data_IF_099532167199
#
_entry.id   IF_099532167199
#
_cell.length_a   1.000
_cell.length_b   1.000
_cell.length_c   1.000
_cell.angle_alpha   90.00
_cell.angle_beta   90.00
_cell.angle_gamma   90.00
#
_symmetry.space_group_name_H-M   'P 1'
#
loop_
_entity.id
_entity.type
_entity.pdbx_description
1 polymer ?
#
# COMPACT_ATOMS: atom_id res chain seq x y z
N UNK A 1 -3.92 -35.44 65.97
CA UNK A 1 -5.76 -34.84 66.40
C UNK A 1 -6.31 -34.20 66.34
N UNK A 2 -7.57 -33.72 65.08
CA UNK A 2 -8.17 -32.73 64.76
C UNK A 2 -7.32 -31.36 64.58
N UNK A 3 -7.12 -30.94 63.04
CA UNK A 3 -8.16 -30.59 62.50
C UNK A 3 -8.54 -28.71 62.52
N UNK A 4 -8.01 -27.83 61.80
CA UNK A 4 -8.76 -26.71 60.70
C UNK A 4 -8.89 -25.87 61.62
N UNK A 5 -8.64 -24.60 61.34
CA UNK A 5 -9.38 -23.31 60.88
C UNK A 5 -8.59 -22.40 60.28
N UNK A 6 -9.19 -21.77 58.90
CA UNK A 6 -8.57 -20.94 57.57
C UNK A 6 -8.93 -19.36 58.57
N UNK A 7 -7.97 -18.25 57.98
CA UNK A 7 -8.19 -17.26 57.27
C UNK A 7 -7.23 -16.86 56.42
N UNK A 8 -7.63 -16.38 55.09
CA UNK A 8 -7.17 -15.78 54.00
C UNK A 8 -7.26 -14.51 53.81
N UNK A 9 -6.12 -13.36 53.88
CA UNK A 9 -5.72 -12.66 53.16
C UNK A 9 -4.72 -12.41 52.16
N UNK A 10 -5.09 -13.07 51.05
CA UNK A 10 -3.57 -13.04 49.92
C UNK A 10 -3.96 -11.29 49.93
N UNK A 11 -2.79 -10.17 50.42
CA UNK A 11 -2.93 -9.16 49.64
C UNK A 11 -2.56 -9.52 48.15
N UNK A 12 -3.25 -9.32 47.55
CA UNK A 12 -3.22 -8.85 46.16
C UNK A 12 -2.20 -7.91 45.45
N UNK A 13 -0.61 -8.45 45.14
CA UNK A 13 0.03 -7.52 44.17
C UNK A 13 -0.61 -7.26 43.32
N UNK A 14 -1.41 -6.41 43.12
CA UNK A 14 -1.77 -5.95 41.36
C UNK A 14 -0.40 -5.64 40.38
N UNK A 15 0.03 -6.82 40.07
CA UNK A 15 0.86 -6.33 39.14
C UNK A 15 0.47 -6.33 37.94
N UNK A 16 -0.22 -4.57 37.42
CA UNK A 16 -0.95 -4.43 36.22
C UNK A 16 0.32 -4.04 35.20
N UNK A 17 1.12 -5.81 34.73
CA UNK A 17 2.01 -5.73 33.46
C UNK A 17 0.80 -5.24 31.81
N UNK A 18 0.91 -4.19 31.83
CA UNK A 18 0.37 -3.41 30.72
C UNK A 18 2.04 -4.07 29.49
N UNK A 19 1.04 -5.48 28.84
CA UNK A 19 2.64 -5.93 27.75
C UNK A 19 2.04 -5.16 26.47
N UNK A 20 3.12 -4.25 27.05
CA UNK A 20 3.27 -2.58 25.83
C UNK A 20 4.58 -3.42 25.26
N UNK A 21 4.63 -4.73 24.48
CA UNK A 21 5.92 -4.72 23.60
C UNK A 21 5.98 -6.13 22.56
N UNK A 22 4.70 -6.27 21.95
CA UNK A 22 4.51 -7.35 21.15
C UNK A 22 4.14 -6.56 19.58
N UNK A 23 4.50 -6.70 18.91
CA UNK A 23 5.23 -6.46 17.61
C UNK A 23 4.42 -6.95 16.27
N UNK A 24 3.29 -6.83 15.79
CA UNK A 24 2.39 -7.52 14.79
C UNK A 24 2.92 -7.08 13.77
N UNK A 25 3.23 -8.13 12.49
CA UNK A 25 3.71 -8.43 11.51
C UNK A 25 2.57 -9.02 10.49
N UNK A 26 2.59 -8.11 8.95
CA UNK A 26 2.13 -8.89 8.36
C UNK A 26 2.94 -9.12 6.79
N UNK A 27 2.80 -10.59 6.70
CA UNK A 27 3.79 -10.53 5.27
C UNK A 27 2.78 -10.39 3.94
N UNK A 28 3.58 -10.33 3.06
CA UNK A 28 2.92 -10.30 1.79
C UNK A 28 2.04 -11.51 1.22
N UNK A 29 2.04 -12.64 2.05
CA UNK A 29 1.18 -13.78 1.31
C UNK A 29 0.11 -13.35 2.44
N UNK A 30 -0.13 -12.66 2.93
CA UNK A 30 -0.99 -12.62 4.23
C UNK A 30 -0.61 -13.00 5.75
N UNK A 31 0.22 -13.80 5.95
CA UNK A 31 0.83 -14.46 7.17
C UNK A 31 0.91 -13.38 8.24
N UNK A 32 0.73 -13.73 9.12
CA UNK A 32 0.89 -12.76 10.48
C UNK A 32 1.47 -13.62 11.52
N UNK A 33 2.46 -12.40 11.99
CA UNK A 33 3.68 -13.24 13.23
C UNK A 33 3.59 -12.25 14.05
N UNK A 34 3.62 -12.27 15.28
CA UNK A 34 3.68 -11.65 16.57
C UNK A 34 5.40 -11.96 17.24
N UNK A 35 5.81 -10.83 17.83
CA UNK A 35 7.15 -10.84 17.79
C UNK A 35 7.44 -9.79 18.96
N UNK A 36 8.27 -10.53 20.42
CA UNK A 36 8.51 -9.60 21.36
C UNK A 36 9.80 -9.09 20.89
N UNK A 37 10.23 -9.10 20.13
CA UNK A 37 12.09 -8.54 19.60
C UNK A 37 11.30 -7.54 18.41
N UNK A 38 11.38 -6.24 18.51
CA UNK A 38 11.41 -5.29 16.64
C UNK A 38 12.86 -5.67 16.08
N UNK A 39 12.11 -6.66 14.98
CA UNK A 39 13.13 -7.31 14.19
C UNK A 39 13.63 -5.97 13.29
N UNK A 40 15.07 -5.41 13.44
CA UNK A 40 15.70 -4.42 12.65
C UNK A 40 15.90 -4.68 11.17
N UNK A 41 14.72 -4.21 10.36
CA UNK A 41 14.79 -4.45 8.90
C UNK A 41 15.85 -3.97 8.55
N UNK A 42 16.65 -4.41 7.18
CA UNK A 42 17.90 -3.61 7.21
C UNK A 42 17.65 -2.01 6.79
N UNK A 43 16.82 -1.77 6.37
CA UNK A 43 16.20 -0.28 6.52
C UNK A 43 17.17 0.31 7.62
N UNK A 44 16.78 0.23 8.91
CA UNK A 44 16.92 0.56 10.02
C UNK A 44 18.23 1.28 10.01
N UNK A 45 19.03 0.18 9.23
CA UNK A 45 20.62 0.24 9.17
C UNK A 45 20.75 1.18 8.65
N UNK A 46 20.17 0.96 6.86
CA UNK A 46 20.53 2.62 6.28
C UNK A 46 20.26 3.92 6.95
N UNK A 47 19.16 3.87 7.55
CA UNK A 47 18.47 5.52 7.97
C UNK A 47 19.55 5.64 8.87
N UNK A 48 20.31 5.10 9.48
CA UNK A 48 21.45 5.24 10.85
C UNK A 48 23.04 5.66 9.60
N UNK A 49 23.30 5.44 9.10
CA UNK A 49 24.24 5.34 8.35
C UNK A 49 25.24 6.49 7.20
N UNK A 50 23.57 7.27 7.13
CA UNK A 50 23.84 8.44 6.06
C UNK A 50 22.79 9.56 6.45
N UNK A 51 23.27 10.62 6.29
CA UNK A 51 22.48 11.91 6.53
C UNK A 51 21.25 11.87 5.46
N UNK A 52 20.14 11.88 6.20
CA UNK A 52 18.59 11.61 5.20
C UNK A 52 18.41 13.16 4.89
N UNK A 53 18.65 14.14 4.80
CA UNK A 53 18.55 15.18 4.60
C UNK A 53 19.72 15.49 3.11
N UNK A 54 20.70 14.92 3.11
CA UNK A 54 21.42 15.06 1.87
C UNK A 54 20.98 14.31 0.80
N UNK A 55 20.72 12.86 1.20
CA UNK A 55 19.78 12.06 0.13
C UNK A 55 18.35 13.11 -0.38
N UNK A 56 17.90 13.16 0.45
CA UNK A 56 16.29 14.28 -0.21
C UNK A 56 16.97 15.32 -1.17
N UNK A 57 18.55 15.86 -0.75
CA UNK A 57 18.34 16.97 -1.52
C UNK A 57 19.04 16.74 -2.94
N UNK A 58 19.80 15.88 -2.73
CA UNK A 58 20.66 14.99 -4.17
C UNK A 58 19.28 14.49 -4.91
N UNK A 59 18.47 13.70 -4.92
CA UNK A 59 17.09 13.33 -5.25
C UNK A 59 16.05 14.18 -5.58
N UNK A 60 16.10 15.48 -5.12
CA UNK A 60 14.84 16.51 -5.41
C UNK A 60 15.21 16.48 -6.98
N UNK A 61 16.44 16.90 -7.26
CA UNK A 61 16.30 17.46 -8.94
C UNK A 61 16.00 16.30 -10.05
N UNK A 62 15.73 15.43 -9.63
CA UNK A 62 16.14 14.35 -10.91
C UNK A 62 15.01 13.70 -11.94
N UNK A 63 13.77 14.40 -11.41
CA UNK A 63 12.16 14.42 -12.28
C UNK A 63 11.08 15.38 -12.34
N UNK A 64 11.67 16.38 -11.24
CA UNK A 64 10.59 17.84 -10.84
C UNK A 64 10.52 18.50 -12.36
N UNK A 65 10.99 18.38 -12.88
CA UNK A 65 10.97 19.59 -14.15
C UNK A 65 9.73 18.76 -14.80
N UNK A 66 9.94 17.38 -15.19
CA UNK A 66 9.70 16.87 -16.03
C UNK A 66 7.86 16.86 -15.94
N UNK A 67 7.75 16.42 -13.97
CA UNK A 67 6.20 16.47 -13.37
C UNK A 67 5.36 17.55 -12.74
N UNK A 68 6.42 19.03 -13.14
CA UNK A 68 5.86 20.20 -12.50
C UNK A 68 4.76 20.65 -12.12
N UNK A 69 4.16 20.30 -13.19
CA UNK A 69 2.50 20.84 -12.96
C UNK A 69 1.73 19.91 -12.40
N UNK A 70 1.84 18.66 -12.69
CA UNK A 70 1.10 18.02 -11.95
C UNK A 70 1.10 17.95 -10.06
N UNK A 71 2.68 17.76 -9.89
CA UNK A 71 3.29 17.99 -9.10
C UNK A 71 2.62 19.43 -7.92
N UNK A 72 2.75 20.70 -8.50
CA UNK A 72 2.02 22.00 -8.29
C UNK A 72 0.44 21.65 -8.07
N UNK A 73 -0.36 20.93 -8.57
CA UNK A 73 -1.32 20.56 -8.36
C UNK A 73 -2.01 19.48 -7.18
N UNK A 74 -0.89 18.71 -6.95
CA UNK A 74 -0.82 17.77 -5.83
C UNK A 74 -0.57 18.71 -4.75
N UNK A 75 0.43 19.73 -4.38
CA UNK A 75 0.90 20.67 -3.02
C UNK A 75 -0.76 21.32 -3.16
N UNK A 76 -1.18 21.78 -3.95
CA UNK A 76 -2.37 22.77 -3.68
C UNK A 76 -3.49 21.69 -3.21
N UNK A 77 -3.31 20.12 -3.22
CA UNK A 77 -4.13 19.40 -2.85
C UNK A 77 -3.58 18.62 -1.79
N UNK A 78 -2.62 18.77 -1.16
CA UNK A 78 -1.88 18.35 -0.41
C UNK A 78 -1.73 17.17 -0.09
N UNK A 79 -1.55 16.21 -1.65
CA UNK A 79 -1.54 14.78 -1.55
C UNK A 79 -0.47 14.67 -1.56
N UNK A 80 0.26 13.59 -1.03
CA UNK A 80 1.57 12.83 -1.08
C UNK A 80 2.49 12.01 -2.37
N UNK A 81 1.16 12.21 -2.68
CA UNK A 81 0.94 10.90 -4.33
C UNK A 81 -0.03 11.18 -5.35
N UNK A 82 0.64 11.12 -6.61
CA UNK A 82 -0.36 10.73 -7.81
C UNK A 82 -0.84 9.66 -8.12
N UNK A 83 -1.39 8.81 -8.67
CA UNK A 83 -2.08 7.86 -9.23
C UNK A 83 -1.82 8.39 -10.79
N UNK A 84 -0.95 7.97 -11.67
CA UNK A 84 -0.71 8.45 -12.74
C UNK A 84 -1.42 6.92 -14.02
N UNK A 85 -1.30 5.78 -13.29
CA UNK A 85 -1.79 4.96 -14.41
C UNK A 85 -2.22 3.49 -13.33
N UNK A 86 -3.11 2.55 -14.08
CA UNK A 86 -3.32 1.54 -13.21
C UNK A 86 -3.93 0.77 -14.83
N UNK A 87 -3.43 -0.37 -15.05
CA UNK A 87 -4.01 -1.43 -16.08
C UNK A 87 -3.62 -2.63 -15.86
N UNK A 88 -4.25 -3.70 -16.60
CA UNK A 88 -3.77 -5.16 -16.67
C UNK A 88 -3.45 -5.82 -17.83
N UNK A 89 -2.61 -6.28 -18.19
CA UNK A 89 -2.05 -7.19 -19.28
C UNK A 89 -3.60 -7.61 -19.49
N UNK A 90 -2.80 -8.29 -21.19
CA UNK A 90 -4.23 -9.24 -21.51
C UNK A 90 -3.54 -11.05 -20.67
N UNK A 91 -4.81 -11.47 -20.51
CA UNK A 91 -4.69 -13.15 -20.11
C UNK A 91 -3.20 -13.38 -20.64
N UNK A 92 -2.34 -14.15 -20.39
CA UNK A 92 -1.51 -15.09 -20.88
C UNK A 92 -1.60 -16.44 -21.51
N UNK A 93 -0.96 -17.27 -21.43
CA UNK A 93 -0.94 -18.91 -21.75
C UNK A 93 -1.84 -19.54 -20.89
N UNK A 94 -1.79 -19.18 -19.59
CA UNK A 94 -2.38 -20.33 -18.27
C UNK A 94 -3.13 -19.20 -17.61
N UNK A 95 -3.78 -18.05 -18.30
CA UNK A 95 -5.02 -16.94 -17.97
C UNK A 95 -4.56 -16.10 -16.66
N UNK A 96 -3.24 -16.26 -16.63
CA UNK A 96 -2.72 -15.34 -15.66
C UNK A 96 -2.96 -13.46 -16.26
N UNK A 97 -3.30 -12.93 -15.62
CA UNK A 97 -3.16 -11.53 -15.50
C UNK A 97 -2.81 -10.84 -14.70
N UNK A 98 -1.92 -10.12 -14.79
CA UNK A 98 -0.93 -9.10 -14.29
C UNK A 98 -1.75 -7.55 -13.97
N UNK A 99 -1.09 -6.79 -12.80
CA UNK A 99 -1.29 -5.77 -12.69
C UNK A 99 -0.37 -4.54 -12.64
N UNK A 100 -0.10 -3.28 -13.33
CA UNK A 100 0.00 -2.69 -13.57
C UNK A 100 0.23 -1.51 -12.61
N UNK A 101 0.39 -0.66 -11.48
CA UNK A 101 0.19 0.54 -11.28
C UNK A 101 1.17 1.39 -11.24
N UNK A 102 1.07 2.70 -11.89
CA UNK A 102 2.29 3.87 -11.73
C UNK A 102 1.57 4.66 -10.70
N UNK A 103 2.47 5.16 -10.35
CA UNK A 103 2.61 6.52 -9.72
C UNK A 103 3.84 7.39 -9.23
N UNK A 104 3.45 8.63 -9.27
CA UNK A 104 4.45 9.91 -9.05
C UNK A 104 4.27 10.13 -7.37
N UNK A 105 5.72 10.40 -6.28
CA UNK A 105 5.96 10.99 -5.44
C UNK A 105 5.72 12.66 -5.13
N UNK A 106 4.85 12.88 -4.42
CA UNK A 106 4.91 14.54 -4.57
C UNK A 106 4.92 14.51 -2.95
N UNK A 107 5.33 13.92 -2.21
CA UNK A 107 5.35 14.31 -0.63
C UNK A 107 6.80 14.78 -0.45
N UNK A 108 7.44 16.10 0.32
CA UNK A 108 8.66 15.93 1.20
C UNK A 108 9.03 15.16 2.38
N UNK A 109 8.02 14.42 2.82
CA UNK A 109 8.50 13.15 3.76
C UNK A 109 8.45 12.05 2.31
N UNK A 110 9.65 11.36 2.57
CA UNK A 110 9.74 9.86 1.74
C UNK A 110 8.92 8.68 2.16
N UNK A 111 8.35 8.61 1.12
CA UNK A 111 7.24 6.72 1.28
C UNK A 111 8.13 5.91 1.40
N UNK A 112 7.86 5.01 2.49
CA UNK A 112 8.20 4.12 2.54
C UNK A 112 7.16 2.99 1.95
N UNK A 113 6.05 3.03 2.04
CA UNK A 113 5.30 2.28 1.33
C UNK A 113 4.51 2.52 0.69
N UNK A 114 3.95 1.96 -0.60
CA UNK A 114 2.27 2.52 -1.17
C UNK A 114 1.34 1.10 -1.12
N UNK A 115 0.51 1.01 -0.11
CA UNK A 115 -0.44 -0.16 -0.76
C UNK A 115 -1.72 0.07 -1.45
N UNK A 116 -1.92 -0.64 -1.99
CA UNK A 116 -2.93 -0.74 -2.96
C UNK A 116 -3.97 -1.90 -3.05
N UNK A 117 -5.42 -1.62 -2.93
CA UNK A 117 -5.98 -2.81 -3.02
C UNK A 117 -7.31 -2.22 -4.14
N UNK A 118 -6.98 -3.54 -4.97
CA UNK A 118 -7.89 -3.70 -6.44
C UNK A 118 -8.58 -5.05 -6.60
N UNK A 119 -9.34 -4.63 -7.42
CA UNK A 119 -10.96 -5.48 -7.64
C UNK A 119 -10.78 -5.15 -9.64
N UNK A 120 -10.64 -6.60 -10.02
CA UNK A 120 -10.72 -7.17 -11.23
C UNK A 120 -12.27 -6.92 -11.68
N UNK A 121 -12.20 -6.41 -13.11
CA UNK A 121 -13.40 -6.60 -13.69
C UNK A 121 -13.90 -7.39 -15.50
N UNK A 122 -14.32 -7.86 -15.62
CA UNK A 122 -14.84 -8.23 -17.18
C UNK A 122 -15.21 -7.53 -18.10
N UNK A 123 -15.72 -7.50 -19.42
CA UNK A 123 -15.92 -7.02 -20.62
C UNK A 123 -17.01 -6.32 -20.06
N UNK A 124 -18.25 -6.70 -19.62
CA UNK A 124 -19.39 -6.37 -19.31
C UNK A 124 -19.60 -5.53 -17.63
N UNK A 125 -18.32 -5.40 -16.92
CA UNK A 125 -18.30 -4.70 -15.59
C UNK A 125 -18.64 -5.40 -14.41
N UNK A 126 -18.81 -6.67 -14.81
CA UNK A 126 -19.03 -7.65 -13.17
C UNK A 126 -17.63 -7.95 -12.70
N UNK A 127 -17.54 -7.81 -11.57
CA UNK A 127 -16.60 -8.39 -10.56
C UNK A 127 -16.43 -9.67 -10.46
N UNK A 128 -15.23 -10.58 -11.38
CA UNK A 128 -14.92 -11.65 -11.48
C UNK A 128 -13.83 -12.32 -10.93
N UNK A 129 -13.94 -13.74 -10.21
CA UNK A 129 -12.91 -14.55 -9.33
C UNK A 129 -12.04 -14.64 -9.88
N UNK A 130 -10.51 -14.69 -9.48
CA UNK A 130 -9.97 -15.56 -9.85
C UNK A 130 -9.96 -17.46 -9.81
N UNK A 131 -9.80 -18.24 -11.05
CA UNK A 131 -10.26 -19.59 -11.00
C UNK A 131 -8.83 -20.49 -9.91
N UNK A 132 -7.96 -19.78 -9.70
CA UNK A 132 -7.24 -20.83 -9.00
C UNK A 132 -7.60 -20.68 -7.44
N UNK A 133 -8.06 -19.50 -6.85
CA UNK A 133 -8.09 -19.38 -5.27
C UNK A 133 -9.32 -18.52 -4.86
N UNK A 134 -10.62 -18.43 -5.98
CA UNK A 134 -11.71 -17.38 -5.78
C UNK A 134 -11.65 -16.02 -5.25
N UNK A 135 -10.04 -15.86 -5.11
CA UNK A 135 -9.93 -14.24 -5.25
C UNK A 135 -10.90 -13.19 -5.94
N UNK A 136 -11.01 -11.89 -5.26
CA UNK A 136 -12.05 -11.56 -6.48
C UNK A 136 -11.41 -9.82 -5.74
N UNK A 137 -9.76 -9.74 -4.85
CA UNK A 137 -9.32 -8.67 -4.59
C UNK A 137 -8.20 -9.31 -4.35
N UNK A 138 -7.35 -8.51 -4.80
CA UNK A 138 -5.49 -8.29 -4.79
C UNK A 138 -5.25 -7.08 -3.68
N UNK A 139 -3.53 -7.40 -3.58
CA UNK A 139 -3.28 -6.49 -1.76
C UNK A 139 -2.17 -6.31 -2.28
N UNK A 140 -1.64 -5.29 -3.52
CA UNK A 140 -0.57 -4.98 -3.74
C UNK A 140 0.57 -3.81 -3.13
N UNK A 141 1.92 -4.12 -3.29
CA UNK A 141 2.58 -2.82 -2.33
C UNK A 141 4.07 -2.90 -3.36
N UNK A 142 3.86 -1.29 -3.47
CA UNK A 142 5.01 -0.67 -3.56
C UNK A 142 5.91 -0.35 -2.27
N UNK A 143 7.36 -0.71 -2.94
CA UNK A 143 8.38 -0.77 -1.42
C UNK A 143 9.45 0.76 -2.12
N UNK A 144 9.65 1.39 -1.34
CA UNK A 144 10.25 2.43 -1.11
C UNK A 144 11.93 2.52 -0.56
N UNK A 145 12.53 3.67 -0.26
CA UNK A 145 11.88 5.05 -0.27
C UNK A 145 11.82 5.79 -1.72
N UNK A 146 10.37 6.44 -1.55
CA UNK A 146 10.12 7.03 -2.90
C UNK A 146 10.35 8.48 -2.80
N UNK A 147 10.91 9.43 -2.90
CA UNK A 147 11.53 10.68 -3.08
C UNK A 147 10.44 11.52 -3.43
N UNK A 148 10.12 12.94 -3.06
CA UNK A 148 9.46 13.55 -3.89
C UNK A 148 10.26 13.99 -5.78
N UNK A 149 9.51 13.55 -6.40
CA UNK A 149 9.47 13.41 -8.19
C UNK A 149 9.68 12.14 -8.39
N UNK A 150 9.87 11.39 -7.65
CA UNK A 150 10.14 9.71 -7.71
C UNK A 150 8.91 9.16 -8.51
N UNK A 151 9.13 8.27 -9.27
CA UNK A 151 8.13 7.26 -10.39
C UNK A 151 8.56 6.11 -9.48
N UNK A 152 7.86 5.36 -9.42
CA UNK A 152 7.74 3.77 -9.22
C UNK A 152 8.41 3.14 -10.68
N UNK A 153 9.34 3.24 -10.61
CA UNK A 153 10.35 2.55 -11.59
C UNK A 153 10.00 0.74 -11.47
N UNK A 154 9.12 0.31 -11.84
CA UNK A 154 8.56 -1.23 -12.18
C UNK A 154 8.09 -1.88 -11.34
N UNK A 155 7.10 -1.12 -10.33
CA UNK A 155 6.25 -2.26 -9.74
C UNK A 155 5.04 -2.82 -11.16
N UNK A 156 5.21 -3.58 -10.82
CA UNK A 156 4.54 -4.86 -11.52
C UNK A 156 4.30 -6.31 -11.02
N UNK A 157 2.99 -6.63 -11.03
CA UNK A 157 2.20 -7.54 -10.48
C UNK A 157 1.77 -8.94 -10.86
N UNK A 158 2.77 -9.87 -11.54
CA UNK A 158 2.54 -10.87 -12.36
C UNK A 158 1.59 -11.90 -11.56
N UNK A 159 0.76 -12.32 -12.54
CA UNK A 159 -0.50 -13.33 -12.09
C UNK A 159 -1.23 -12.94 -11.34
N UNK A 160 -1.71 -11.86 -11.04
CA UNK A 160 -2.22 -11.75 -9.53
C UNK A 160 -3.68 -11.93 -10.17
N UNK A 161 -4.20 -12.13 -11.35
CA UNK A 161 -5.26 -13.21 -11.13
C UNK A 161 -5.26 -14.45 -12.35
N UNK A 162 -5.98 -15.12 -12.32
CA UNK A 162 -5.72 -16.14 -13.05
C UNK A 162 -7.30 -16.36 -13.64
N UNK A 163 -7.85 -15.87 -14.34
CA UNK A 163 -8.97 -15.35 -15.08
C UNK A 163 -9.14 -15.07 -16.75
N UNK A 164 -9.71 -15.65 -17.71
CA UNK A 164 -9.17 -15.71 -18.93
C UNK A 164 -10.50 -14.18 -19.39
N UNK A 165 -11.45 -13.79 -18.48
CA UNK A 165 -12.33 -12.86 -18.74
C UNK A 165 -12.00 -11.36 -18.63
N UNK A 166 -10.73 -11.02 -17.62
CA UNK A 166 -10.19 -10.10 -16.93
C UNK A 166 -10.24 -9.38 -18.20
N UNK A 167 -10.32 -7.78 -17.78
CA UNK A 167 -9.94 -7.01 -19.69
C UNK A 167 -8.96 -5.90 -18.53
N UNK A 168 -9.97 -5.55 -17.24
CA UNK A 168 -9.35 -4.37 -16.56
C UNK A 168 -9.38 -4.91 -15.01
N UNK A 169 -8.60 -3.41 -14.12
CA UNK A 169 -8.87 -3.78 -12.98
C UNK A 169 -8.84 -2.17 -11.95
N UNK A 170 -9.76 -2.01 -11.03
CA UNK A 170 -10.04 -0.85 -10.70
C UNK A 170 -9.37 -0.49 -9.18
N UNK A 171 -9.01 0.20 -8.80
CA UNK A 171 -8.54 0.62 -7.39
C UNK A 171 -9.50 1.00 -6.34
N UNK A 172 -9.46 0.29 -5.42
CA UNK A 172 -10.21 0.83 -4.13
C UNK A 172 -10.10 1.48 -3.17
N UNK A 173 -8.35 0.82 -2.53
CA UNK A 173 -8.07 2.11 -1.79
C UNK A 173 -6.39 1.97 -1.66
N UNK A 174 -6.59 3.24 -1.52
CA UNK A 174 -4.33 3.67 -1.35
C UNK A 174 -3.87 3.71 0.07
N UNK A 175 -2.84 3.18 0.49
CA UNK A 175 -2.55 3.52 1.93
C UNK A 175 -0.65 3.87 1.77
N UNK A 176 -0.56 5.14 2.11
CA UNK A 176 1.01 5.57 2.07
C UNK A 176 1.14 4.98 3.41
N UNK A 177 2.55 4.77 3.68
CA UNK A 177 3.21 4.37 4.54
C UNK A 177 4.69 5.51 4.45
N UNK A 178 4.68 6.57 5.53
CA UNK A 178 5.52 7.45 5.40
C UNK A 178 6.95 6.98 5.81
N UNK A 179 8.41 7.38 5.93
CA UNK A 179 9.48 6.95 6.21
C UNK A 179 9.25 7.15 8.09
N UNK A 180 8.50 7.74 8.43
CA UNK A 180 8.15 8.50 10.01
C UNK A 180 7.07 7.12 10.92
N UNK A 181 7.13 6.12 9.52
CA UNK A 181 5.57 5.47 10.04
C UNK A 181 4.59 6.12 10.16
N UNK A 182 4.09 7.57 9.97
CA UNK A 182 3.14 8.24 10.03
C UNK A 182 2.11 7.70 8.64
N UNK A 183 0.49 7.70 8.34
CA UNK A 183 -0.12 6.70 7.69
C UNK A 183 -1.31 7.80 7.05
N UNK A 184 -1.72 7.67 5.56
CA UNK A 184 -2.39 8.09 4.73
C UNK A 184 -3.26 7.26 4.34
N UNK A 185 -4.63 7.63 4.44
CA UNK A 185 -5.78 6.64 3.64
C UNK A 185 -6.65 6.81 2.81
N UNK A 186 -6.58 6.56 1.40
CA UNK A 186 -7.09 7.02 0.53
C UNK A 186 -8.41 6.24 -0.06
N UNK A 187 -9.36 6.07 0.23
CA UNK A 187 -10.88 5.96 -0.32
C UNK A 187 -11.58 6.46 -0.70
N UNK A 188 -13.04 6.00 -1.89
CA UNK A 188 -14.34 6.63 -2.23
C UNK A 188 -13.36 8.07 -2.62
N UNK A 189 -14.19 8.94 -2.39
CA UNK A 189 -13.96 10.72 -3.14
C UNK A 189 -12.41 10.73 -2.68
N UNK A 190 -11.39 10.55 -1.69
CA UNK A 190 -10.36 10.65 -1.44
C UNK A 190 -9.18 10.33 -2.14
N UNK A 191 -9.95 9.06 -3.02
CA UNK A 191 -9.22 8.16 -3.62
C UNK A 191 -9.39 8.98 -5.05
N UNK A 192 -10.10 9.31 -5.69
CA UNK A 192 -10.29 10.40 -6.71
C UNK A 192 -9.26 11.66 -6.96
N UNK A 193 -9.09 12.55 -5.45
CA UNK A 193 -8.01 13.19 -5.90
C UNK A 193 -6.95 12.85 -6.17
N UNK A 194 -6.35 11.30 -5.63
CA UNK A 194 -4.88 10.66 -6.60
C UNK A 194 -4.96 11.04 -8.03
N UNK A 195 -5.91 11.05 -8.63
CA UNK A 195 -5.81 11.34 -9.82
C UNK A 195 -6.18 12.67 -10.33
N UNK A 196 -5.22 13.15 -9.73
CA UNK A 196 -6.10 14.88 -10.43
C UNK A 196 -7.26 15.74 -10.98
N UNK A 197 -8.28 14.70 -10.67
CA UNK A 197 -9.41 15.07 -11.26
C UNK A 197 -9.24 14.81 -12.87
N UNK A 198 -8.15 14.08 -13.39
CA UNK A 198 -8.39 13.65 -14.54
C UNK A 198 -9.20 12.92 -15.08
N UNK A 199 -10.07 12.69 -16.03
CA UNK A 199 -10.62 11.74 -16.51
C UNK A 199 -9.49 10.48 -17.31
N UNK A 200 -8.97 10.20 -15.94
CA UNK A 200 -8.03 8.82 -16.28
C UNK A 200 -9.39 8.00 -15.77
N UNK A 201 -9.18 7.31 -17.41
CA UNK A 201 -10.28 6.16 -18.02
C UNK A 201 -10.30 5.30 -16.51
N UNK A 202 -11.12 5.50 -15.47
CA UNK A 202 -11.14 4.39 -14.72
C UNK A 202 -11.34 2.97 -15.34
N UNK A 203 -10.06 2.34 -14.92
CA UNK A 203 -9.31 1.34 -16.21
C UNK A 203 -10.46 0.71 -16.71
N UNK A 204 -11.65 0.25 -16.86
CA UNK A 204 -12.47 -0.28 -17.11
C UNK A 204 -13.56 0.79 -18.14
N UNK A 205 -12.99 0.86 -19.68
CA UNK A 205 -14.10 0.96 -20.40
C UNK A 205 -15.93 1.66 -19.80
N UNK A 206 -16.51 2.47 -19.89
CA UNK A 206 -17.70 3.02 -19.74
C UNK A 206 -18.14 1.93 -21.04
N UNK A 207 -19.70 1.51 -20.87
CA UNK A 207 -20.21 0.61 -21.68
C UNK A 207 -20.00 1.57 -22.65
N UNK A 208 -20.63 1.84 -24.28
CA UNK A 208 -21.29 2.41 -25.63
C UNK A 208 -22.77 2.20 -25.15
N UNK A 209 -23.31 3.70 -24.29
CA UNK A 209 -24.50 3.79 -24.57
C UNK A 209 -25.31 3.36 -25.60
N UNK A 210 -26.20 2.49 -25.85
CA UNK A 210 -26.92 2.33 -26.87
C UNK A 210 -28.51 2.79 -26.46
#
# INVERSE_FOLDING_TARGET
MKIILLLITISGIYFSYSFAGVYKYVAPDGSVTYSMEKKNSNYETIIKKTDYKTLIKENRKKNINKYSKQIEKADKLKLPLIITKIKTSQPNIVNGVDVDIDFLSTSDLPLKYVLFEVIPYNAVQDIVSSEINGKTTAYLKGTGPYYRGDTNRYNHWANTWYNPTIVCAALVSVVVIFLDETKKVYINNALKDLFLNQKISISCPKPMER
#
